data_IF_085556025780
#
_entry.id   IF_085556025780
#
_cell.length_a   1.000
_cell.length_b   1.000
_cell.length_c   1.000
_cell.angle_alpha   90.00
_cell.angle_beta   90.00
_cell.angle_gamma   90.00
#
_symmetry.space_group_name_H-M   'P 1'
#
loop_
_entity.id
_entity.type
_entity.pdbx_description
1 polymer ?
#
# COMPACT_ATOMS: atom_id res chain seq x y z
N UNK A 1 -34.84 66.20 -30.92
CA UNK A 1 -33.80 66.69 -32.26
C UNK A 1 -32.97 67.28 -31.44
N UNK A 2 -30.87 66.38 -31.39
CA UNK A 2 -29.76 66.96 -31.14
C UNK A 2 -29.73 68.02 -29.96
N UNK A 3 -28.99 67.98 -29.20
CA UNK A 3 -27.10 66.84 -28.90
C UNK A 3 -26.83 67.18 -27.89
N UNK A 4 -25.81 65.91 -27.86
CA UNK A 4 -24.19 65.40 -27.28
C UNK A 4 -24.08 66.16 -25.56
N UNK A 5 -25.01 65.82 -24.46
CA UNK A 5 -23.42 64.64 -24.06
C UNK A 5 -22.15 65.26 -24.04
N UNK A 6 -21.35 65.37 -22.44
CA UNK A 6 -20.50 65.91 -22.34
C UNK A 6 -20.95 65.26 -20.37
N UNK A 7 -19.57 64.59 -20.04
CA UNK A 7 -18.76 64.62 -19.26
C UNK A 7 -18.10 62.91 -19.13
N UNK A 8 -16.66 63.18 -19.89
CA UNK A 8 -15.59 63.10 -18.63
C UNK A 8 -16.18 61.82 -17.24
N UNK A 9 -15.75 60.98 -17.49
CA UNK A 9 -14.90 59.82 -16.30
C UNK A 9 -14.13 58.60 -17.12
N UNK A 10 -12.60 58.48 -16.29
CA UNK A 10 -11.89 57.24 -16.18
C UNK A 10 -12.28 56.21 -16.46
N UNK A 11 -11.55 55.22 -17.43
CA UNK A 11 -11.64 53.88 -16.80
C UNK A 11 -10.57 52.70 -17.39
N UNK A 12 -9.62 52.14 -16.78
CA UNK A 12 -8.66 51.33 -17.28
C UNK A 12 -9.20 50.50 -18.44
N UNK A 13 -8.05 50.51 -19.67
CA UNK A 13 -7.12 49.28 -20.41
C UNK A 13 -7.14 48.31 -19.85
N UNK A 14 -7.68 47.17 -20.16
CA UNK A 14 -7.59 45.60 -20.20
C UNK A 14 -6.29 45.01 -19.76
N UNK A 15 -5.43 44.49 -19.23
CA UNK A 15 -5.27 42.50 -19.68
C UNK A 15 -5.41 42.05 -17.89
N UNK A 16 -6.50 41.77 -18.37
CA UNK A 16 -6.61 40.37 -16.85
C UNK A 16 -6.10 39.53 -17.83
N UNK A 17 -5.04 38.78 -17.71
CA UNK A 17 -4.51 37.30 -18.06
C UNK A 17 -5.55 36.31 -16.70
N UNK A 18 -6.20 35.80 -17.10
CA UNK A 18 -7.51 34.89 -16.29
C UNK A 18 -7.06 33.26 -16.23
N UNK A 19 -5.70 33.62 -15.65
CA UNK A 19 -5.39 31.52 -15.20
C UNK A 19 -6.52 31.49 -13.73
N UNK A 20 -7.27 30.63 -14.66
CA UNK A 20 -8.57 29.97 -13.79
C UNK A 20 -8.39 28.54 -12.98
N UNK A 21 -7.19 28.62 -12.13
CA UNK A 21 -7.15 27.74 -11.41
C UNK A 21 -8.24 27.72 -10.49
N UNK A 22 -9.37 26.79 -10.58
CA UNK A 22 -10.29 26.23 -9.59
C UNK A 22 -9.35 25.64 -8.95
N UNK A 23 -9.65 26.60 -7.62
CA UNK A 23 -9.39 26.52 -6.38
C UNK A 23 -10.12 25.28 -6.01
N UNK A 24 -9.68 24.30 -5.71
CA UNK A 24 -10.19 22.97 -4.81
C UNK A 24 -10.77 22.91 -3.78
N UNK A 25 -12.30 23.34 -3.57
CA UNK A 25 -12.41 23.71 -2.88
C UNK A 25 -12.98 22.49 -1.67
N UNK A 26 -11.48 22.60 -0.31
CA UNK A 26 -12.12 21.54 0.24
C UNK A 26 -13.03 22.02 1.39
N UNK A 27 -14.43 20.96 0.72
CA UNK A 27 -16.07 21.54 1.69
C UNK A 27 -15.88 21.41 2.75
N UNK A 28 -15.57 22.39 3.61
CA UNK A 28 -15.39 23.00 5.10
C UNK A 28 -16.41 22.63 6.05
N UNK A 29 -17.12 21.38 5.87
CA UNK A 29 -18.64 20.76 6.80
C UNK A 29 -17.58 19.45 7.47
N UNK A 30 -16.49 19.55 7.11
CA UNK A 30 -15.80 18.41 8.20
C UNK A 30 -14.74 19.48 9.31
N UNK A 31 -15.95 19.59 10.18
CA UNK A 31 -15.42 20.06 11.33
C UNK A 31 -14.43 19.08 12.27
N UNK A 32 -13.66 18.95 12.25
CA UNK A 32 -12.83 17.92 12.72
C UNK A 32 -12.65 17.95 14.21
N UNK A 33 -13.60 16.98 14.75
CA UNK A 33 -13.24 16.82 16.25
C UNK A 33 -12.22 17.01 16.93
N UNK A 34 -11.62 17.91 18.24
CA UNK A 34 -10.58 18.64 18.80
C UNK A 34 -9.69 17.44 18.87
N UNK A 35 -10.02 16.36 18.95
CA UNK A 35 -8.92 14.71 19.44
C UNK A 35 -8.67 13.64 18.44
N UNK A 36 -9.03 14.53 16.69
CA UNK A 36 -8.18 13.88 15.79
C UNK A 36 -6.94 13.13 16.00
N UNK A 37 -5.99 12.27 16.61
CA UNK A 37 -4.73 12.25 16.68
C UNK A 37 -4.15 11.80 14.83
N UNK A 38 -2.81 12.44 14.54
CA UNK A 38 -2.45 12.23 13.25
C UNK A 38 -2.34 10.94 13.30
N UNK A 39 -2.67 10.44 11.64
CA UNK A 39 -2.34 9.55 11.21
C UNK A 39 -1.16 8.59 11.56
N UNK A 40 -0.65 7.32 12.23
CA UNK A 40 0.51 6.78 11.77
C UNK A 40 0.87 6.37 10.82
N UNK A 41 2.54 6.03 10.30
CA UNK A 41 2.59 5.48 9.05
C UNK A 41 2.22 4.40 8.62
N UNK A 42 1.72 3.37 9.71
CA UNK A 42 0.76 2.16 9.44
C UNK A 42 -0.40 2.65 8.81
N UNK A 43 -1.06 3.41 9.72
CA UNK A 43 -2.60 3.54 9.23
C UNK A 43 -2.39 4.14 7.39
N UNK A 44 -1.48 5.37 7.41
CA UNK A 44 -1.39 5.64 5.92
C UNK A 44 -0.96 4.57 5.13
N UNK A 45 -0.20 3.67 5.31
CA UNK A 45 0.43 2.54 4.33
C UNK A 45 -0.97 1.64 4.29
N UNK A 46 -1.16 1.28 5.21
CA UNK A 46 -2.88 0.48 5.24
C UNK A 46 -3.91 0.96 4.45
N UNK A 47 -3.93 2.32 4.24
CA UNK A 47 -4.88 3.03 3.68
C UNK A 47 -4.40 3.44 1.63
N UNK A 48 -3.21 3.61 1.97
CA UNK A 48 -2.65 3.79 0.92
C UNK A 48 -2.50 1.92 -0.29
N UNK A 49 -2.60 0.93 0.12
CA UNK A 49 -2.50 -0.25 0.36
C UNK A 49 -3.35 -1.16 -0.31
N UNK A 50 -5.08 -0.51 0.59
CA UNK A 50 -6.35 -0.39 -0.16
C UNK A 50 -6.52 0.67 -1.16
N UNK A 51 -6.18 1.60 -1.04
CA UNK A 51 -6.08 2.68 -2.31
C UNK A 51 -6.07 1.81 -3.94
N UNK A 52 -4.93 1.16 -3.72
CA UNK A 52 -3.94 0.29 -4.79
C UNK A 52 -4.59 -0.68 -4.74
N UNK A 53 -5.46 -1.78 -4.07
CA UNK A 53 -5.97 -3.14 -4.08
C UNK A 53 -6.82 -2.80 -5.77
N UNK A 54 -6.80 -3.96 -6.76
CA UNK A 54 -7.30 -4.26 -7.81
C UNK A 54 -8.53 -4.73 -7.03
N UNK A 55 -8.88 -5.65 -5.94
CA UNK A 55 -10.03 -6.37 -5.82
C UNK A 55 -10.50 -5.77 -4.23
N UNK A 56 -11.73 -5.30 -4.42
CA UNK A 56 -12.44 -4.51 -3.11
C UNK A 56 -13.63 -5.33 -2.89
N UNK A 57 -14.28 -6.06 -3.79
CA UNK A 57 -15.55 -6.89 -3.48
C UNK A 57 -15.63 -7.91 -4.01
N UNK A 58 -16.56 -8.93 -4.03
CA UNK A 58 -16.73 -10.20 -4.11
C UNK A 58 -16.85 -10.28 -5.46
N UNK A 59 -17.62 -9.62 -6.44
CA UNK A 59 -17.82 -10.11 -7.80
C UNK A 59 -16.56 -9.14 -8.33
N UNK A 60 -15.47 -8.40 -7.99
CA UNK A 60 -14.36 -8.59 -8.73
C UNK A 60 -13.69 -9.59 -8.48
N UNK A 61 -13.61 -10.12 -7.16
CA UNK A 61 -12.96 -11.34 -6.90
C UNK A 61 -13.46 -12.56 -7.75
N UNK A 62 -15.05 -12.60 -8.09
CA UNK A 62 -15.68 -14.18 -8.84
C UNK A 62 -15.08 -13.45 -10.29
N UNK A 63 -14.78 -12.44 -10.89
CA UNK A 63 -14.65 -11.61 -12.17
C UNK A 63 -13.09 -12.28 -12.27
N UNK A 64 -12.16 -12.51 -11.40
CA UNK A 64 -10.83 -12.47 -11.25
C UNK A 64 -10.63 -13.85 -11.53
N UNK A 65 -11.56 -14.77 -11.22
CA UNK A 65 -11.00 -16.49 -11.23
C UNK A 65 -11.18 -16.90 -12.50
N UNK A 66 -11.70 -16.29 -13.57
CA UNK A 66 -11.41 -16.21 -15.27
C UNK A 66 -10.42 -16.00 -15.40
N UNK A 67 -9.68 -15.33 -14.97
CA UNK A 67 -8.24 -14.73 -15.27
C UNK A 67 -6.80 -15.32 -14.57
N UNK A 68 -6.16 -14.90 -15.70
CA UNK A 68 -4.94 -15.15 -15.47
C UNK A 68 -4.26 -14.07 -14.13
N UNK A 69 -4.27 -14.81 -12.60
CA UNK A 69 -3.61 -13.56 -11.73
C UNK A 69 -2.89 -15.09 -10.84
N UNK A 70 -2.06 -13.86 -9.70
CA UNK A 70 -1.54 -14.72 -8.41
C UNK A 70 -2.26 -15.83 -8.09
N UNK A 71 -4.14 -16.05 -7.70
CA UNK A 71 -4.50 -17.30 -7.23
C UNK A 71 -4.18 -18.35 -7.87
N UNK A 72 -3.89 -18.21 -9.14
CA UNK A 72 -3.33 -19.21 -10.01
C UNK A 72 -2.20 -20.26 -9.30
N UNK A 73 -1.56 -19.72 -8.81
CA UNK A 73 -0.19 -20.04 -8.15
C UNK A 73 -0.39 -21.22 -7.02
N UNK A 74 -1.83 -20.94 -6.07
CA UNK A 74 -2.56 -22.01 -5.42
C UNK A 74 -3.12 -23.44 -6.16
N UNK A 75 -3.28 -24.63 -5.93
CA UNK A 75 -3.39 -25.84 -6.44
C UNK A 75 -5.39 -25.38 -6.47
N UNK A 76 -5.79 -25.62 -7.44
CA UNK A 76 -7.60 -25.47 -8.17
C UNK A 76 -8.51 -25.73 -6.48
N UNK A 77 -8.45 -26.44 -5.79
CA UNK A 77 -9.08 -26.73 -4.35
C UNK A 77 -8.24 -25.51 -3.52
N UNK A 78 -7.33 -25.39 -3.05
CA UNK A 78 -6.79 -24.29 -2.23
C UNK A 78 -7.40 -22.84 -2.80
N UNK A 79 -7.53 -22.85 -3.89
CA UNK A 79 -7.95 -21.42 -4.44
C UNK A 79 -9.27 -21.57 -4.23
N UNK A 80 -10.42 -22.39 -4.56
CA UNK A 80 -11.76 -22.42 -3.98
C UNK A 80 -12.24 -22.26 -2.76
N UNK A 81 -11.54 -23.05 -1.74
CA UNK A 81 -11.32 -22.56 -0.41
C UNK A 81 -11.27 -21.79 0.24
N UNK A 82 -9.80 -20.92 -0.46
CA UNK A 82 -9.34 -19.68 0.09
C UNK A 82 -10.80 -18.83 -0.73
N UNK A 83 -11.36 -18.50 -1.82
CA UNK A 83 -12.33 -17.82 -2.32
C UNK A 83 -13.36 -18.07 -1.72
N UNK A 84 -13.90 -18.97 -1.13
CA UNK A 84 -14.79 -19.50 -0.06
C UNK A 84 -14.96 -18.70 1.41
N UNK A 85 -14.02 -18.79 1.87
CA UNK A 85 -13.63 -18.17 3.46
C UNK A 85 -13.01 -16.73 3.29
N UNK A 86 -13.09 -15.99 2.31
CA UNK A 86 -12.85 -14.63 1.91
C UNK A 86 -13.96 -13.92 2.19
N UNK A 87 -14.42 -12.81 3.29
CA UNK A 87 -15.25 -11.80 3.52
C UNK A 87 -14.57 -10.48 3.30
N UNK A 88 -15.76 -9.76 2.81
CA UNK A 88 -15.28 -8.46 2.85
C UNK A 88 -16.12 -7.70 3.31
N UNK A 89 -15.89 -5.84 3.67
CA UNK A 89 -16.54 -5.18 4.50
C UNK A 89 -16.36 -4.15 3.47
N UNK A 90 -16.98 -2.60 4.09
CA UNK A 90 -16.58 -1.44 3.29
C UNK A 90 -15.14 -0.80 3.33
N UNK A 91 -14.42 -1.45 4.58
CA UNK A 91 -13.14 -1.33 5.08
C UNK A 91 -11.56 -2.31 4.28
N UNK A 92 -12.20 -3.36 3.60
CA UNK A 92 -11.78 -4.45 3.12
C UNK A 92 -12.00 -6.09 3.55
N UNK A 93 -10.63 -6.53 3.86
CA UNK A 93 -11.40 -8.03 3.50
C UNK A 93 -11.00 -8.19 5.70
N UNK A 94 -12.04 -8.45 5.83
CA UNK A 94 -12.53 -8.73 7.38
C UNK A 94 -11.85 -10.23 7.74
N UNK A 95 -11.61 -11.11 7.11
CA UNK A 95 -11.41 -12.76 7.18
C UNK A 95 -11.19 -13.37 6.09
N UNK A 96 -10.12 -14.01 6.32
CA UNK A 96 -10.16 -15.22 5.51
C UNK A 96 -9.13 -16.18 6.20
N UNK A 97 -8.87 -17.40 5.61
CA UNK A 97 -8.52 -18.87 5.69
C UNK A 97 -6.96 -18.32 4.76
N UNK A 98 -5.32 -18.81 5.83
CA UNK A 98 -4.52 -18.79 5.36
C UNK A 98 -3.26 -20.33 5.23
N UNK A 99 -4.07 -21.31 5.93
CA UNK A 99 -3.18 -22.63 5.85
C UNK A 99 -2.73 -23.12 4.21
N UNK A 100 -3.84 -23.18 3.75
CA UNK A 100 -3.61 -23.29 2.50
C UNK A 100 -2.07 -22.86 1.86
N UNK A 101 -2.57 -21.57 1.94
CA UNK A 101 -1.46 -20.36 1.35
C UNK A 101 -0.21 -20.68 2.13
N UNK A 102 0.12 -20.73 3.11
CA UNK A 102 1.04 -21.46 3.79
C UNK A 102 1.66 -22.56 3.44
N UNK A 103 0.66 -23.78 3.16
CA UNK A 103 1.42 -25.05 2.64
C UNK A 103 1.86 -24.79 1.39
N UNK A 104 1.23 -24.05 0.36
CA UNK A 104 1.62 -24.45 -1.16
C UNK A 104 2.36 -23.42 -1.13
N UNK A 105 2.49 -22.04 -0.79
CA UNK A 105 3.26 -20.90 -1.26
C UNK A 105 4.09 -20.22 -0.45
N UNK A 106 5.50 -19.80 -1.18
CA UNK A 106 5.94 -18.63 -0.43
C UNK A 106 5.85 -17.36 0.06
N UNK A 107 6.63 -17.07 0.92
CA UNK A 107 6.27 -15.57 1.32
C UNK A 107 5.85 -14.44 0.43
N UNK A 108 7.23 -14.87 -0.90
CA UNK A 108 6.64 -13.64 -1.61
C UNK A 108 5.29 -14.29 -2.78
N UNK A 109 5.20 -15.43 -2.51
CA UNK A 109 3.67 -15.21 -3.85
C UNK A 109 2.73 -15.29 -2.76
N UNK A 110 2.60 -15.66 -1.26
CA UNK A 110 1.60 -14.76 -0.45
C UNK A 110 1.48 -13.21 -0.72
N UNK A 111 2.60 -12.57 -0.65
CA UNK A 111 3.03 -11.11 -0.85
C UNK A 111 1.89 -10.62 -1.86
N UNK A 112 2.28 -11.36 -2.89
CA UNK A 112 1.74 -11.17 -4.16
C UNK A 112 0.64 -11.08 -4.29
N UNK A 113 -0.17 -12.46 -3.77
CA UNK A 113 -1.89 -12.90 -3.78
C UNK A 113 -2.56 -11.76 -2.85
N UNK A 114 -1.72 -11.66 -1.49
CA UNK A 114 -2.83 -10.86 -0.62
C UNK A 114 -2.27 -8.66 -0.84
N UNK A 115 -1.81 -8.66 -1.81
CA UNK A 115 -1.62 -7.35 -2.73
C UNK A 115 -2.66 -7.13 -3.36
N UNK A 116 -3.82 -7.55 -3.98
CA UNK A 116 -4.84 -8.15 -4.98
C UNK A 116 -5.76 -7.37 -3.87
N UNK A 117 -5.69 -7.64 -2.96
CA UNK A 117 -6.63 -7.00 -1.79
C UNK A 117 -6.25 -6.13 -1.20
N UNK A 118 -4.86 -5.47 -1.04
CA UNK A 118 -4.45 -4.65 -0.51
C UNK A 118 -3.98 -4.89 1.19
N UNK A 119 -3.58 -6.05 1.06
CA UNK A 119 -3.77 -6.94 3.08
C UNK A 119 -2.23 -7.44 3.21
N UNK A 120 -1.29 -7.53 1.92
CA UNK A 120 -0.39 -7.93 1.57
C UNK A 120 0.92 -7.88 3.33
N UNK A 121 0.21 -6.88 3.86
CA UNK A 121 1.00 -6.74 5.66
C UNK A 121 0.88 -7.73 6.39
N UNK A 122 -0.23 -8.71 6.29
CA UNK A 122 -0.41 -10.12 6.40
C UNK A 122 0.58 -11.06 6.78
N UNK A 123 1.41 -11.31 5.68
CA UNK A 123 2.07 -12.19 5.27
C UNK A 123 3.39 -12.32 5.91
N UNK A 124 3.83 -10.92 7.16
CA UNK A 124 4.41 -11.11 8.13
C UNK A 124 4.43 -12.01 9.22
N UNK A 125 3.40 -12.04 9.39
CA UNK A 125 2.31 -12.96 10.62
C UNK A 125 2.38 -14.32 10.24
N UNK A 126 2.34 -14.90 9.20
CA UNK A 126 2.25 -16.33 8.26
C UNK A 126 3.91 -17.11 8.13
N UNK A 127 4.15 -17.71 9.75
CA UNK A 127 5.21 -18.38 10.12
C UNK A 127 5.42 -19.48 9.52
N UNK A 128 4.71 -20.17 8.88
CA UNK A 128 4.81 -21.17 8.35
C UNK A 128 4.52 -21.46 7.07
N UNK A 129 5.10 -20.54 6.19
CA UNK A 129 5.11 -20.40 4.81
C UNK A 129 6.64 -20.65 4.71
N UNK A 130 7.11 -21.74 3.62
CA UNK A 130 8.39 -22.40 2.95
C UNK A 130 8.84 -21.26 2.51
N UNK A 131 9.95 -20.22 2.99
CA UNK A 131 11.34 -19.49 3.02
C UNK A 131 11.94 -20.27 1.79
N UNK A 132 12.29 -19.54 0.73
CA UNK A 132 13.02 -20.34 -0.18
C UNK A 132 14.58 -19.24 -0.69
N UNK A 133 13.97 -17.91 -0.24
CA UNK A 133 14.95 -16.29 -0.72
C UNK A 133 15.11 -15.66 0.01
N UNK A 134 16.06 -14.80 0.03
CA UNK A 134 16.64 -13.65 1.02
C UNK A 134 15.15 -12.67 0.92
N UNK A 135 14.34 -12.45 -0.20
CA UNK A 135 13.22 -12.03 -0.03
C UNK A 135 11.85 -12.67 0.57
N UNK A 136 11.92 -14.09 0.56
CA UNK A 136 11.00 -14.38 1.33
C UNK A 136 11.05 -14.22 2.77
N UNK A 137 12.37 -14.17 2.93
CA UNK A 137 12.99 -13.82 4.71
C UNK A 137 12.49 -12.03 5.07
N UNK A 138 12.90 -11.40 4.03
CA UNK A 138 12.94 -9.75 3.68
C UNK A 138 10.50 -9.48 4.34
N UNK A 139 9.98 -10.74 4.11
CA UNK A 139 8.63 -10.07 3.91
C UNK A 139 8.38 -10.61 5.07
N UNK A 140 9.09 -12.31 5.77
CA UNK A 140 8.33 -12.59 6.73
C UNK A 140 8.88 -11.83 7.82
N UNK A 141 10.18 -11.48 8.50
CA UNK A 141 10.24 -10.58 8.96
C UNK A 141 9.81 -9.16 9.00
N UNK A 142 8.83 -9.15 9.93
CA UNK A 142 8.25 -7.70 10.47
C UNK A 142 9.44 -6.34 10.63
N UNK A 143 10.62 -6.44 9.79
CA UNK A 143 11.69 -6.30 10.50
C UNK A 143 12.30 -6.39 8.91
N UNK A 144 12.60 -4.18 9.03
CA UNK A 144 13.74 -3.57 9.53
C UNK A 144 14.31 -4.23 10.74
N UNK A 145 14.85 -5.28 11.21
CA UNK A 145 15.20 -5.54 12.59
C UNK A 145 16.28 -4.39 12.65
N UNK A 146 16.15 -4.38 14.20
CA UNK A 146 17.35 -3.27 14.82
C UNK A 146 18.19 -4.27 14.31
N UNK A 147 18.50 -5.31 14.29
CA UNK A 147 19.39 -6.21 13.39
C UNK A 147 20.28 -5.73 12.74
N UNK A 148 18.95 -5.92 11.28
CA UNK A 148 19.41 -4.92 10.16
C UNK A 148 20.28 -4.06 9.88
N UNK A 149 20.44 -3.33 11.33
CA UNK A 149 21.05 -2.17 11.50
C UNK A 149 22.39 -2.75 12.25
N UNK A 150 22.35 -4.04 12.70
CA UNK A 150 23.97 -4.84 13.82
C UNK A 150 24.84 -4.63 12.43
N UNK A 151 25.80 -3.91 13.05
CA UNK A 151 26.87 -3.33 11.80
C UNK A 151 27.07 -1.61 11.19
N UNK A 152 25.82 -1.26 10.77
CA UNK A 152 25.89 0.30 10.58
C UNK A 152 26.85 1.29 11.43
N UNK A 153 27.51 1.63 11.30
CA UNK A 153 28.12 2.92 12.08
C UNK A 153 28.47 4.16 11.46
N UNK A 154 27.82 5.24 11.98
CA UNK A 154 28.09 6.75 11.58
C UNK A 154 28.64 7.87 12.09
N UNK A 155 29.47 8.06 11.41
CA UNK A 155 30.45 8.69 12.51
C UNK A 155 30.20 10.36 12.39
N UNK A 156 29.08 10.46 11.77
CA UNK A 156 28.35 11.66 11.70
C UNK A 156 26.81 11.99 11.30
N UNK A 157 26.44 12.71 11.11
CA UNK A 157 25.15 12.63 10.12
C UNK A 157 25.29 12.65 8.94
N UNK A 158 24.41 11.88 7.92
CA UNK A 158 24.65 12.16 6.45
C UNK A 158 25.91 10.64 6.36
N UNK A 159 26.86 9.95 7.21
CA UNK A 159 27.84 9.25 6.80
C UNK A 159 27.86 7.71 7.30
N UNK A 160 26.86 7.49 7.47
CA UNK A 160 26.64 5.73 7.56
C UNK A 160 26.97 4.83 6.64
N UNK A 161 27.95 4.34 7.16
CA UNK A 161 28.66 3.28 6.50
C UNK A 161 28.45 1.87 6.75
N UNK A 162 27.88 1.06 5.33
CA UNK A 162 27.38 -0.52 5.50
C UNK A 162 28.97 -0.97 5.56
N UNK A 163 28.36 -1.96 6.97
CA UNK A 163 29.52 -3.05 7.01
C UNK A 163 29.36 -3.92 5.75
N UNK A 164 31.02 -4.04 5.26
CA UNK A 164 31.06 -4.90 3.98
C UNK A 164 30.67 -6.48 4.11
N UNK A 165 30.44 -7.14 5.17
CA UNK A 165 29.59 -7.90 5.69
C UNK A 165 28.82 -8.87 5.86
N UNK A 166 27.85 -8.08 5.31
CA UNK A 166 27.01 -8.63 5.05
C UNK A 166 26.80 -9.07 3.54
N UNK A 167 27.09 -10.01 3.00
CA UNK A 167 26.94 -10.34 1.70
C UNK A 167 25.52 -10.74 1.16
N UNK A 168 24.83 -10.59 0.31
CA UNK A 168 23.40 -11.50 0.15
C UNK A 168 23.15 -12.65 0.33
N UNK A 169 24.82 -13.09 0.57
CA UNK A 169 24.70 -15.04 0.42
C UNK A 169 24.87 -15.29 2.11
N UNK A 170 24.81 -14.27 2.69
CA UNK A 170 24.51 -14.31 4.13
C UNK A 170 23.23 -15.01 4.95
N UNK A 171 21.99 -13.98 3.82
CA UNK A 171 20.55 -14.36 4.28
C UNK A 171 19.93 -15.25 3.74
N UNK A 172 20.73 -16.38 3.92
CA UNK A 172 20.59 -17.79 3.25
C UNK A 172 19.30 -18.89 4.25
N UNK A 173 18.52 -19.78 4.12
CA UNK A 173 17.63 -20.28 4.79
C UNK A 173 18.35 -20.88 6.15
N UNK A 174 19.29 -21.32 5.69
CA UNK A 174 20.20 -22.30 6.66
C UNK A 174 20.90 -21.68 7.86
N UNK A 175 21.06 -20.09 8.07
CA UNK A 175 21.59 -19.85 8.78
C UNK A 175 20.24 -19.02 10.42
N UNK A 176 19.36 -19.70 9.98
CA UNK A 176 18.40 -19.30 10.88
C UNK A 176 17.61 -20.27 11.43
N UNK A 177 18.01 -21.18 12.69
CA UNK A 177 17.35 -22.26 13.03
C UNK A 177 17.13 -21.65 14.83
#
# INVERSE_FOLDING_TARGET
>A
MKQLIALIISLSMSTALSEDIKRFDYDADIIPSPKASKPTARQIQNKIDWVMAPIKTAEALNDLIYKDSPLDQLSLEARQRFVDNITFNENGITSFKYSDLEAELTPTKIYKLLSLFGIQRYTSSLRNARVKTTTDLLITTNAVSKDFLMGYRCSSPGTCIYPSSIKMQDLTPENYH
#
